data_IF_165564806453
#
_entry.id   IF_165564806453
#
_cell.length_a   1.000
_cell.length_b   1.000
_cell.length_c   1.000
_cell.angle_alpha   90.00
_cell.angle_beta   90.00
_cell.angle_gamma   90.00
#
_symmetry.space_group_name_H-M   'P 1'
#
loop_
_entity.id
_entity.type
_entity.pdbx_description
1 polymer ?
#
# COMPACT_ATOMS: atom_id res chain seq x y z
N UNK A 1 -14.15 6.60 -66.00
CA UNK A 1 -13.48 5.94 -67.15
C UNK A 1 -13.05 7.70 -68.27
N UNK A 2 -11.67 7.45 -68.61
CA UNK A 2 -10.56 7.01 -68.21
C UNK A 2 -9.90 8.07 -68.11
N UNK A 3 -8.22 8.04 -67.74
CA UNK A 3 -7.20 8.04 -68.70
C UNK A 3 -6.18 9.17 -69.08
N UNK A 4 -5.25 9.73 -68.48
CA UNK A 4 -3.78 9.47 -69.12
C UNK A 4 -3.34 10.22 -70.14
N UNK A 5 -2.31 10.56 -70.07
CA UNK A 5 -1.00 10.62 -69.71
C UNK A 5 0.10 11.65 -70.62
N UNK A 6 0.96 11.48 -69.85
CA UNK A 6 2.67 12.21 -70.05
C UNK A 6 2.92 12.99 -71.25
N UNK A 7 4.12 13.49 -71.57
CA UNK A 7 5.33 13.45 -71.08
C UNK A 7 6.60 14.67 -71.26
N UNK A 8 8.13 14.99 -70.75
CA UNK A 8 8.53 14.90 -71.51
C UNK A 8 10.08 16.06 -70.70
N UNK A 9 10.99 15.30 -70.59
CA UNK A 9 12.04 15.54 -70.20
C UNK A 9 12.87 16.35 -71.57
N UNK A 10 13.86 16.94 -71.12
CA UNK A 10 15.14 17.71 -72.04
C UNK A 10 15.62 19.08 -70.89
N UNK A 11 16.70 18.50 -70.37
CA UNK A 11 18.41 18.60 -70.62
C UNK A 11 18.87 19.41 -71.66
N UNK A 12 20.10 20.19 -70.85
CA UNK A 12 21.20 20.61 -71.34
C UNK A 12 22.06 21.44 -70.14
N UNK A 13 22.87 21.34 -69.26
CA UNK A 13 24.41 21.27 -70.07
C UNK A 13 25.03 22.84 -69.59
N UNK A 14 25.66 22.62 -68.46
CA UNK A 14 27.40 22.57 -67.90
C UNK A 14 27.92 23.93 -67.77
N UNK A 15 29.01 23.92 -67.52
CA UNK A 15 29.82 23.35 -66.47
C UNK A 15 30.71 24.02 -65.36
N UNK A 16 31.23 23.40 -64.22
CA UNK A 16 32.68 23.78 -64.17
C UNK A 16 32.29 24.67 -62.18
N UNK A 17 33.34 24.45 -61.38
CA UNK A 17 33.89 23.63 -60.89
C UNK A 17 34.29 24.10 -59.04
N UNK A 18 34.35 23.52 -58.29
CA UNK A 18 35.37 22.88 -57.45
C UNK A 18 34.80 22.30 -56.01
N UNK A 19 35.52 21.46 -55.35
CA UNK A 19 35.31 20.70 -54.47
C UNK A 19 34.53 20.78 -53.81
N UNK A 20 34.00 19.80 -52.95
CA UNK A 20 35.25 18.41 -52.05
C UNK A 20 34.60 17.36 -51.72
N UNK A 21 35.36 16.09 -51.17
CA UNK A 21 34.48 14.91 -51.28
C UNK A 21 34.16 14.96 -49.58
N UNK A 22 32.45 15.03 -49.57
CA UNK A 22 32.11 14.41 -48.41
C UNK A 22 32.00 13.51 -48.00
N UNK A 23 32.50 12.88 -46.87
CA UNK A 23 32.21 11.36 -45.88
C UNK A 23 31.46 11.26 -45.96
N UNK A 24 30.79 9.79 -46.12
CA UNK A 24 29.59 9.40 -45.72
C UNK A 24 29.46 9.62 -44.00
N UNK A 25 29.11 10.13 -43.22
CA UNK A 25 28.92 10.22 -42.04
C UNK A 25 27.21 9.52 -41.89
N UNK A 26 27.54 8.56 -41.45
CA UNK A 26 25.93 7.86 -41.37
C UNK A 26 25.12 8.79 -40.29
N UNK A 27 23.73 8.80 -40.95
CA UNK A 27 22.91 9.54 -40.21
C UNK A 27 22.40 8.32 -38.79
N UNK A 28 23.04 8.67 -38.10
CA UNK A 28 22.69 8.40 -36.65
C UNK A 28 21.22 8.66 -36.47
N UNK A 29 20.02 7.55 -36.72
CA UNK A 29 19.09 7.80 -36.27
C UNK A 29 18.86 7.87 -34.50
N UNK A 30 18.93 8.91 -33.89
CA UNK A 30 18.67 9.08 -32.85
C UNK A 30 17.82 8.25 -32.43
N UNK A 31 17.68 7.11 -32.16
CA UNK A 31 16.81 6.08 -30.85
C UNK A 31 16.30 7.46 -29.73
N UNK A 32 15.15 7.52 -29.49
CA UNK A 32 14.78 8.39 -28.68
C UNK A 32 15.38 8.24 -27.77
N UNK A 33 16.42 8.90 -26.41
CA UNK A 33 17.02 8.42 -25.53
C UNK A 33 15.99 7.91 -24.37
N UNK A 34 15.73 6.65 -24.26
CA UNK A 34 14.55 6.15 -23.16
C UNK A 34 15.28 6.99 -21.57
N UNK A 35 14.28 7.41 -21.34
CA UNK A 35 14.01 8.62 -20.44
C UNK A 35 14.58 7.33 -19.00
N UNK A 36 15.09 7.56 -17.86
CA UNK A 36 15.15 6.57 -16.52
C UNK A 36 13.96 6.06 -15.74
N UNK A 37 12.70 7.01 -16.96
CA UNK A 37 11.46 6.57 -15.70
C UNK A 37 10.74 5.98 -16.62
N UNK A 38 10.96 5.55 -17.83
CA UNK A 38 10.25 4.72 -18.85
C UNK A 38 9.51 3.33 -18.42
N UNK A 39 8.06 3.55 -18.53
CA UNK A 39 7.54 2.35 -18.51
C UNK A 39 7.52 1.14 -19.34
N UNK A 40 8.75 0.03 -19.58
CA UNK A 40 8.84 -0.85 -20.09
C UNK A 40 8.76 -2.17 -19.48
N UNK A 41 7.77 -2.38 -18.51
CA UNK A 41 7.41 -3.85 -18.10
C UNK A 41 5.70 -4.25 -18.96
N UNK A 42 5.98 -5.88 -18.41
CA UNK A 42 4.77 -5.98 -19.02
C UNK A 42 3.34 -6.08 -17.75
N UNK A 43 1.99 -5.42 -18.49
CA UNK A 43 1.19 -4.53 -17.38
C UNK A 43 0.35 -5.20 -17.91
N UNK A 44 0.05 -6.00 -17.32
CA UNK A 44 -1.30 -7.08 -17.29
C UNK A 44 -2.69 -6.27 -16.21
N UNK A 45 -3.13 -4.88 -16.63
CA UNK A 45 -4.09 -4.36 -16.25
C UNK A 45 -5.81 -4.96 -16.40
N UNK A 46 -6.30 -5.10 -14.95
CA UNK A 46 -7.17 -6.16 -14.54
C UNK A 46 -8.32 -5.36 -14.50
N UNK A 47 -7.81 -3.99 -13.62
CA UNK A 47 -8.84 -2.99 -13.61
C UNK A 47 -9.10 -1.63 -14.17
N UNK A 48 -10.41 -2.00 -14.75
CA UNK A 48 -11.00 -0.43 -15.23
C UNK A 48 -11.45 0.18 -14.39
N UNK A 49 -11.62 1.58 -14.57
CA UNK A 49 -12.16 2.38 -13.40
C UNK A 49 -13.57 2.42 -13.34
N UNK A 50 -14.20 1.71 -12.75
CA UNK A 50 -15.64 1.66 -12.40
C UNK A 50 -16.15 3.19 -13.02
N UNK A 51 -16.65 3.40 -13.83
CA UNK A 51 -17.26 5.12 -13.81
C UNK A 51 -18.62 5.78 -13.57
N UNK A 52 -18.98 4.85 -11.89
CA UNK A 52 -19.84 5.24 -11.50
C UNK A 52 -19.36 5.23 -9.65
N UNK A 53 -18.63 5.59 -9.70
CA UNK A 53 -17.90 6.52 -7.96
C UNK A 53 -18.56 7.47 -7.50
N UNK A 54 -19.21 7.36 -6.89
CA UNK A 54 -19.92 8.86 -6.24
C UNK A 54 -19.00 9.03 -4.96
N UNK A 55 -18.35 10.16 -5.34
CA UNK A 55 -17.29 10.89 -3.89
C UNK A 55 -18.01 11.96 -3.09
N UNK A 56 -17.97 11.55 -1.79
CA UNK A 56 -18.93 12.49 -0.87
C UNK A 56 -17.91 13.18 0.09
N UNK A 57 -17.86 14.45 0.75
CA UNK A 57 -17.65 15.50 0.86
C UNK A 57 -16.34 14.73 2.69
N UNK A 58 -15.44 15.01 2.89
CA UNK A 58 -14.57 14.34 4.28
C UNK A 58 -15.39 15.24 5.21
N UNK A 59 -15.94 14.20 6.08
CA UNK A 59 -16.97 15.33 7.47
C UNK A 59 -16.23 14.80 8.54
N UNK A 60 -15.54 13.66 9.02
CA UNK A 60 -14.28 13.75 10.20
C UNK A 60 -13.38 14.88 9.71
N UNK A 61 -13.32 15.82 10.89
CA UNK A 61 -12.42 16.38 11.44
C UNK A 61 -11.64 16.82 12.86
N UNK A 62 -10.36 16.33 12.88
CA UNK A 62 -9.92 15.83 13.94
C UNK A 62 -9.50 17.23 14.67
N UNK A 63 -10.14 17.07 15.69
CA UNK A 63 -9.65 18.56 16.31
C UNK A 63 -8.15 18.79 17.30
N UNK A 64 -7.41 17.29 17.28
CA UNK A 64 -6.01 17.77 17.84
C UNK A 64 -6.80 17.06 19.52
N UNK A 65 -7.72 17.01 20.09
CA UNK A 65 -7.72 16.70 21.38
C UNK A 65 -8.52 15.63 21.75
N UNK A 66 -9.25 14.83 20.76
CA UNK A 66 -9.66 13.92 21.18
C UNK A 66 -9.10 12.69 20.69
N UNK A 67 -9.23 11.31 21.33
CA UNK A 67 -8.44 10.23 20.80
C UNK A 67 -8.97 9.35 19.66
N UNK A 68 -8.32 9.50 18.96
CA UNK A 68 -8.69 9.02 17.52
C UNK A 68 -9.02 7.35 17.74
N UNK A 69 -8.78 6.66 18.30
CA UNK A 69 -8.51 4.97 19.29
C UNK A 69 -10.05 5.29 19.83
N UNK A 70 -10.51 6.21 20.70
CA UNK A 70 -11.87 5.96 21.17
C UNK A 70 -13.27 6.60 20.31
N UNK A 71 -12.69 7.24 19.69
CA UNK A 71 -13.74 7.89 18.12
C UNK A 71 -13.98 6.87 17.59
N UNK A 72 -13.34 5.87 17.23
CA UNK A 72 -12.99 4.20 16.41
C UNK A 72 -13.94 3.88 17.16
N UNK A 73 -13.71 3.42 18.78
CA UNK A 73 -14.63 2.27 19.53
C UNK A 73 -15.91 3.33 19.93
N UNK A 74 -16.31 4.39 19.80
CA UNK A 74 -17.14 4.74 19.82
C UNK A 74 -18.22 4.48 18.54
N UNK A 75 -17.94 4.56 17.54
CA UNK A 75 -18.55 3.95 16.46
C UNK A 75 -18.55 2.76 16.30
N UNK A 76 -17.72 1.43 16.60
CA UNK A 76 -17.81 0.80 16.63
C UNK A 76 -19.12 -0.04 17.48
N UNK A 77 -18.75 0.59 18.58
CA UNK A 77 -19.90 0.28 20.16
C UNK A 77 -21.32 0.54 19.67
N UNK A 78 -21.54 1.86 18.92
CA UNK A 78 -22.86 1.88 18.61
C UNK A 78 -23.44 1.04 17.64
N UNK A 79 -22.38 0.62 16.44
CA UNK A 79 -22.79 -0.48 15.57
C UNK A 79 -22.70 -2.00 16.34
N UNK A 80 -21.79 -2.54 17.03
CA UNK A 80 -22.05 -3.46 17.86
C UNK A 80 -23.64 -3.48 18.45
N UNK A 81 -23.83 -2.68 19.36
CA UNK A 81 -25.16 -2.38 19.46
C UNK A 81 -26.57 -2.24 18.83
N UNK A 82 -26.15 -2.12 17.50
CA UNK A 82 -27.36 -2.39 16.95
C UNK A 82 -27.46 -3.35 16.22
N UNK A 83 -26.68 -3.98 15.63
CA UNK A 83 -26.43 -5.56 15.26
C UNK A 83 -26.67 -6.74 15.85
N UNK A 84 -26.21 -6.53 17.42
CA UNK A 84 -26.80 -7.73 18.28
C UNK A 84 -28.04 -7.61 18.86
N UNK A 85 -28.92 -6.01 18.66
CA UNK A 85 -30.61 -5.84 19.08
C UNK A 85 -31.17 -6.51 17.12
N UNK A 86 -30.31 -6.21 16.35
CA UNK A 86 -30.87 -7.12 14.74
C UNK A 86 -30.93 -8.62 15.51
N UNK A 87 -29.66 -9.39 15.52
CA UNK A 87 -29.45 -10.67 15.99
C UNK A 87 -30.57 -11.12 16.87
N UNK A 88 -30.77 -10.69 17.82
CA UNK A 88 -31.48 -11.25 19.45
C UNK A 88 -33.03 -11.45 18.21
N UNK A 89 -33.66 -10.42 17.37
CA UNK A 89 -34.85 -10.55 16.85
C UNK A 89 -35.06 -11.82 15.83
N UNK A 90 -33.99 -11.95 14.91
CA UNK A 90 -33.37 -13.02 14.11
C UNK A 90 -33.50 -14.22 15.15
N UNK A 91 -32.78 -14.48 15.99
CA UNK A 91 -32.69 -15.17 16.73
C UNK A 91 -34.29 -15.51 17.55
N UNK A 92 -35.21 -14.87 18.26
CA UNK A 92 -36.36 -14.65 18.32
C UNK A 92 -37.21 -15.64 17.26
N UNK A 93 -37.03 -14.97 15.83
CA UNK A 93 -37.48 -15.24 14.41
C UNK A 93 -37.26 -16.75 14.10
N UNK A 94 -36.21 -17.43 14.84
CA UNK A 94 -36.12 -17.98 14.39
C UNK A 94 -36.31 -19.45 15.08
N UNK A 95 -36.42 -18.99 16.39
CA UNK A 95 -36.74 -19.98 17.53
C UNK A 95 -38.76 -20.21 17.41
N UNK A 96 -39.45 -19.10 16.63
CA UNK A 96 -40.66 -19.06 16.88
C UNK A 96 -40.96 -19.82 15.72
N UNK A 97 -40.44 -19.71 14.63
CA UNK A 97 -40.32 -20.91 13.57
C UNK A 97 -40.41 -22.67 13.78
N UNK A 98 -39.35 -22.70 14.23
CA UNK A 98 -39.04 -23.97 14.76
C UNK A 98 -40.07 -24.35 16.01
N UNK A 99 -40.58 -23.69 16.83
CA UNK A 99 -41.74 -24.27 17.19
C UNK A 99 -42.91 -24.35 16.38
N UNK A 100 -43.16 -23.78 15.54
CA UNK A 100 -44.32 -23.83 14.83
C UNK A 100 -43.80 -25.02 13.83
N UNK A 101 -42.65 -25.37 13.58
CA UNK A 101 -42.76 -26.78 12.69
C UNK A 101 -42.71 -27.95 13.48
N UNK A 102 -42.28 -27.87 15.18
CA UNK A 102 -42.35 -28.75 15.84
C UNK A 102 -43.95 -28.95 16.17
N UNK A 103 -44.69 -27.59 16.43
CA UNK A 103 -45.69 -27.90 16.89
C UNK A 103 -47.02 -28.74 15.94
N UNK A 104 -46.61 -28.28 14.61
CA UNK A 104 -47.29 -28.67 13.12
C UNK A 104 -47.26 -30.70 13.21
N UNK A 105 -45.99 -30.79 13.67
CA UNK A 105 -45.46 -32.32 13.44
C UNK A 105 -45.92 -33.10 14.84
N UNK A 106 -46.21 -32.44 15.75
CA UNK A 106 -47.00 -33.16 16.82
C UNK A 106 -48.30 -33.45 16.73
N UNK A 107 -48.80 -32.47 15.91
CA UNK A 107 -50.49 -32.28 15.92
C UNK A 107 -50.70 -33.52 14.61
N UNK A 108 -49.68 -33.71 13.98
CA UNK A 108 -49.73 -34.83 12.62
C UNK A 108 -50.06 -36.09 13.06
N UNK A 109 -48.50 -36.05 14.67
CA UNK A 109 -48.79 -37.63 15.01
C UNK A 109 -49.58 -38.33 15.99
N UNK A 110 -49.81 -37.29 16.99
CA UNK A 110 -51.47 -37.03 17.93
C UNK A 110 -52.36 -36.92 17.54
N UNK A 111 -52.99 -36.44 16.61
CA UNK A 111 -54.42 -36.08 16.14
C UNK A 111 -54.42 -37.51 15.17
N UNK A 112 -54.19 -38.52 15.26
CA UNK A 112 -54.56 -39.90 14.82
C UNK A 112 -56.16 -40.42 14.48
N UNK A 113 -56.52 -39.64 15.39
CA UNK A 113 -58.15 -40.48 16.12
C UNK A 113 -59.05 -39.23 16.43
N UNK A 114 -58.49 -37.98 16.52
CA UNK A 114 -59.28 -36.90 16.40
C UNK A 114 -59.70 -36.07 15.26
N UNK A 115 -60.66 -34.80 15.32
CA UNK A 115 -61.24 -33.83 14.22
C UNK A 115 -60.23 -33.38 13.23
N UNK A 116 -60.78 -34.05 12.02
CA UNK A 116 -59.38 -33.25 10.98
C UNK A 116 -59.23 -31.91 10.81
N UNK A 117 -60.51 -31.05 11.20
CA UNK A 117 -59.94 -30.07 11.38
C UNK A 117 -59.44 -28.90 12.22
N UNK A 118 -59.04 -29.55 12.60
CA UNK A 118 -58.06 -29.27 14.09
C UNK A 118 -56.37 -29.29 13.71
N UNK A 119 -56.21 -30.00 12.74
CA UNK A 119 -54.77 -30.51 12.11
C UNK A 119 -54.54 -29.38 10.84
N UNK A 120 -55.88 -28.83 10.55
CA UNK A 120 -55.84 -27.79 9.29
C UNK A 120 -55.43 -26.47 9.80
N UNK A 121 -56.28 -26.17 11.24
CA UNK A 121 -56.02 -24.78 11.53
C UNK A 121 -54.84 -24.34 12.12
N UNK A 122 -54.20 -25.87 12.72
CA UNK A 122 -52.93 -25.41 13.35
C UNK A 122 -51.56 -25.69 11.93
N UNK A 123 -52.00 -26.04 10.95
CA UNK A 123 -51.15 -25.88 10.09
C UNK A 123 -51.36 -24.59 9.35
N UNK A 124 -52.62 -24.48 8.87
CA UNK A 124 -52.68 -22.55 8.53
C UNK A 124 -52.18 -21.46 9.59
N UNK A 125 -52.17 -21.57 10.81
CA UNK A 125 -51.61 -20.70 11.80
C UNK A 125 -50.11 -20.90 11.93
N UNK A 126 -49.05 -22.54 11.90
CA UNK A 126 -47.90 -22.27 11.50
C UNK A 126 -47.57 -21.76 10.19
N UNK A 127 -48.11 -21.94 8.97
CA UNK A 127 -48.32 -20.76 7.96
C UNK A 127 -47.77 -19.92 7.98
N UNK A 128 -48.90 -19.11 8.43
CA UNK A 128 -48.85 -17.75 9.27
C UNK A 128 -47.15 -17.35 9.67
N UNK A 129 -46.65 -18.08 10.88
CA UNK A 129 -45.92 -18.18 11.78
C UNK A 129 -45.03 -17.54 11.43
N UNK A 130 -44.86 -19.03 10.21
CA UNK A 130 -43.34 -19.19 9.06
C UNK A 130 -43.19 -17.97 8.71
N UNK A 131 -44.52 -18.00 7.72
CA UNK A 131 -44.14 -16.44 6.50
C UNK A 131 -43.87 -15.10 7.35
N UNK A 132 -44.27 -15.43 8.65
CA UNK A 132 -44.25 -13.97 9.41
C UNK A 132 -42.83 -13.88 9.87
N UNK A 133 -42.19 -14.75 10.01
CA UNK A 133 -40.94 -15.01 10.59
C UNK A 133 -39.71 -14.89 9.49
N UNK A 134 -40.19 -15.40 8.42
CA UNK A 134 -39.26 -15.15 7.02
C UNK A 134 -39.26 -13.69 6.70
N UNK A 135 -40.75 -12.78 6.46
CA UNK A 135 -40.70 -11.43 6.81
C UNK A 135 -39.56 -10.69 7.69
N UNK A 136 -39.75 -10.49 8.71
CA UNK A 136 -39.05 -10.28 10.02
C UNK A 136 -37.57 -10.11 9.32
N UNK A 137 -37.17 -11.31 9.29
CA UNK A 137 -35.82 -11.80 9.13
C UNK A 137 -35.11 -11.23 7.51
N UNK A 138 -36.32 -11.18 6.70
CA UNK A 138 -35.65 -10.10 5.55
C UNK A 138 -35.38 -8.79 5.73
N UNK A 139 -36.78 -8.30 6.62
CA UNK A 139 -36.30 -7.06 7.29
C UNK A 139 -34.77 -6.67 7.86
N UNK A 140 -34.72 -7.62 8.76
CA UNK A 140 -33.46 -7.55 9.48
C UNK A 140 -32.35 -7.09 8.75
N UNK A 141 -32.21 -8.67 8.06
CA UNK A 141 -31.04 -8.62 7.30
C UNK A 141 -30.79 -7.83 6.46
N UNK A 142 -32.00 -6.77 5.60
CA UNK A 142 -31.46 -5.63 4.59
C UNK A 142 -31.32 -4.49 5.76
N UNK A 143 -31.88 -4.40 6.71
CA UNK A 143 -31.37 -3.52 7.78
C UNK A 143 -29.97 -3.31 8.66
N UNK A 144 -28.93 -4.56 8.37
CA UNK A 144 -27.73 -4.88 8.48
C UNK A 144 -27.03 -4.80 7.79
N UNK A 145 -27.46 -5.23 6.44
CA UNK A 145 -26.47 -4.34 5.24
C UNK A 145 -26.04 -3.04 5.08
N UNK A 146 -27.37 -2.37 5.47
CA UNK A 146 -27.31 -0.98 5.12
C UNK A 146 -26.48 -0.27 6.64
N UNK A 147 -26.70 -1.13 7.85
CA UNK A 147 -25.68 -0.63 8.99
C UNK A 147 -24.40 -1.13 9.47
N UNK A 148 -23.92 -2.07 8.19
CA UNK A 148 -22.93 -2.55 7.53
C UNK A 148 -22.09 -1.06 6.85
N UNK A 149 -22.83 -0.76 5.88
CA UNK A 149 -22.31 0.37 4.81
C UNK A 149 -21.97 1.63 5.81
N UNK A 150 -23.37 2.34 6.53
CA UNK A 150 -22.86 3.06 7.68
C UNK A 150 -21.77 2.89 8.44
N UNK A 151 -21.46 1.79 9.05
CA UNK A 151 -20.27 1.65 9.57
C UNK A 151 -18.93 1.77 8.98
N UNK A 152 -18.67 1.03 8.00
CA UNK A 152 -17.97 1.13 7.46
C UNK A 152 -17.28 2.38 6.65
N UNK A 153 -18.28 3.45 5.59
CA UNK A 153 -18.09 4.62 5.55
C UNK A 153 -17.66 5.63 7.21
N UNK A 154 -18.37 5.65 7.72
CA UNK A 154 -18.10 6.53 9.31
C UNK A 154 -16.62 6.30 9.88
N UNK A 155 -16.20 4.91 9.51
CA UNK A 155 -15.08 4.24 10.00
C UNK A 155 -13.76 4.71 9.26
N UNK A 156 -13.77 4.77 7.77
CA UNK A 156 -13.27 5.46 6.60
C UNK A 156 -13.08 6.99 6.93
N UNK A 157 -14.40 7.31 6.91
CA UNK A 157 -13.99 8.84 7.68
C UNK A 157 -13.20 9.67 8.62
N UNK A 158 -13.49 8.39 9.33
CA UNK A 158 -12.81 8.68 10.76
C UNK A 158 -11.47 8.69 10.88
N UNK A 159 -10.79 7.51 10.24
CA UNK A 159 -9.40 7.38 9.66
C UNK A 159 -8.79 7.85 8.62
N UNK A 160 -9.26 8.10 7.41
CA UNK A 160 -8.63 9.27 6.66
C UNK A 160 -8.74 10.88 7.20
N UNK A 161 -9.40 10.99 7.78
CA UNK A 161 -9.46 12.61 8.38
C UNK A 161 -8.68 12.88 9.16
N UNK A 162 -8.67 11.91 10.09
CA UNK A 162 -6.96 11.37 11.25
C UNK A 162 -5.88 11.62 10.12
N UNK A 163 -5.63 10.84 9.28
CA UNK A 163 -4.59 10.53 8.50
C UNK A 163 -4.06 11.91 7.67
N UNK A 164 -5.25 12.72 7.31
CA UNK A 164 -4.84 13.87 6.39
C UNK A 164 -4.63 15.36 6.91
N UNK A 165 -5.13 15.21 8.65
CA UNK A 165 -4.42 16.04 9.56
C UNK A 165 -3.51 16.75 9.57
N UNK A 166 -3.07 17.99 9.66
CA UNK A 166 -1.82 18.52 9.26
C UNK A 166 -0.91 18.41 8.11
N UNK A 167 -1.54 17.27 6.90
CA UNK A 167 -0.74 17.86 5.39
C UNK A 167 -1.58 18.62 4.93
N UNK A 168 -2.01 19.73 5.06
CA UNK A 168 -2.82 20.83 4.05
C UNK A 168 -3.23 20.35 2.80
N UNK A 169 -4.50 19.12 3.18
CA UNK A 169 -5.16 18.71 2.30
C UNK A 169 -6.76 19.64 2.11
N UNK A 170 -6.72 20.44 1.18
CA UNK A 170 -8.07 21.18 0.66
C UNK A 170 -9.10 20.60 0.14
N UNK A 171 -10.21 20.45 0.19
CA UNK A 171 -11.37 19.81 -0.67
C UNK A 171 -11.40 18.33 -0.70
N UNK A 172 -10.91 17.66 0.81
CA UNK A 172 -11.15 16.35 0.38
C UNK A 172 -12.28 15.46 0.70
N UNK A 173 -12.44 14.51 -0.39
CA UNK A 173 -14.02 13.81 -0.56
C UNK A 173 -13.28 12.16 -0.97
N UNK A 174 -14.29 11.18 -0.22
CA UNK A 174 -14.01 10.24 0.00
C UNK A 174 -15.17 9.30 -0.23
N UNK A 175 -15.01 8.24 -0.82
CA UNK A 175 -15.67 6.97 -1.72
C UNK A 175 -15.09 5.61 -1.51
N UNK A 176 -15.70 4.94 -0.62
CA UNK A 176 -15.49 3.70 0.05
C UNK A 176 -15.30 2.40 -1.16
N UNK A 177 -16.13 2.63 -2.25
CA UNK A 177 -16.07 1.51 -3.13
C UNK A 177 -15.05 1.97 -4.41
N UNK A 178 -14.20 2.77 -4.00
CA UNK A 178 -13.71 3.46 -5.48
C UNK A 178 -12.55 2.73 -5.65
N UNK A 179 -12.06 2.58 -6.81
CA UNK A 179 -10.69 2.20 -7.34
C UNK A 179 -9.82 2.95 -7.71
N UNK A 180 -7.88 3.09 -7.30
CA UNK A 180 -7.35 3.93 -7.97
C UNK A 180 -7.29 3.46 -9.41
N UNK A 181 -6.42 4.21 -10.42
CA UNK A 181 -5.91 3.88 -11.47
C UNK A 181 -4.86 3.30 -11.37
N UNK A 182 -4.57 1.84 -11.14
CA UNK A 182 -3.57 0.96 -11.58
C UNK A 182 -2.08 1.62 -12.35
N UNK A 183 -2.43 2.08 -13.16
CA UNK A 183 -1.34 3.42 -13.82
C UNK A 183 -0.83 3.87 -12.92
N UNK A 184 -1.28 4.58 -11.89
CA UNK A 184 -0.76 5.15 -10.69
C UNK A 184 0.46 4.60 -9.84
N UNK A 185 -0.36 3.62 -9.67
CA UNK A 185 1.05 2.34 -8.92
C UNK A 185 1.95 2.00 -9.91
N UNK A 186 1.54 1.70 -10.81
CA UNK A 186 2.49 1.23 -12.03
C UNK A 186 3.57 2.36 -12.50
N UNK A 187 3.61 3.51 -12.02
CA UNK A 187 4.16 4.95 -12.43
C UNK A 187 5.36 4.42 -11.08
N UNK A 188 5.01 4.32 -9.98
CA UNK A 188 5.81 4.12 -8.86
C UNK A 188 7.02 3.69 -9.24
N UNK A 189 7.52 2.83 -10.04
CA UNK A 189 8.58 2.34 -10.77
C UNK A 189 9.50 1.29 -9.19
N UNK A 190 8.18 0.42 -8.92
CA UNK A 190 8.89 -0.50 -7.77
C UNK A 190 9.02 -1.89 -7.79
N UNK A 191 7.93 -2.20 -9.10
CA UNK A 191 7.86 -3.65 -9.31
C UNK A 191 7.50 -4.36 -10.64
N UNK A 192 8.33 -4.69 -11.15
CA UNK A 192 8.65 -5.18 -12.65
C UNK A 192 7.45 -5.99 -13.46
N UNK A 193 6.70 -6.91 -11.86
CA UNK A 193 5.52 -7.78 -12.52
C UNK A 193 4.77 -7.39 -11.52
N UNK A 194 3.48 -6.81 -11.47
CA UNK A 194 2.25 -7.01 -10.89
C UNK A 194 1.30 -7.79 -11.34
N UNK A 195 1.06 -9.03 -10.49
CA UNK A 195 0.16 -9.87 -10.51
C UNK A 195 -1.55 -9.34 -10.48
N UNK A 196 -1.53 -8.72 -9.58
CA UNK A 196 -2.81 -7.63 -9.15
C UNK A 196 -2.79 -6.61 -8.50
N UNK A 197 -3.59 -5.65 -8.45
CA UNK A 197 -3.68 -4.64 -7.45
C UNK A 197 -5.42 -4.72 -7.14
N UNK A 198 -5.46 -4.23 -6.28
CA UNK A 198 -6.79 -4.16 -5.45
C UNK A 198 -6.69 -2.93 -4.37
N UNK A 199 -7.70 -2.27 -4.33
CA UNK A 199 -7.87 -0.88 -3.71
C UNK A 199 -8.81 -0.76 -2.98
N UNK A 200 -9.05 0.50 -1.94
CA UNK A 200 -10.78 0.61 -1.56
C UNK A 200 -10.52 2.09 -1.06
N UNK A 201 -11.19 2.64 -0.63
CA UNK A 201 -11.52 3.67 0.63
C UNK A 201 -10.45 5.01 0.03
N UNK A 202 -11.03 5.32 -1.60
CA UNK A 202 -10.31 6.47 -2.36
C UNK A 202 -10.63 7.68 -1.90
N UNK A 203 -9.14 8.41 -1.31
CA UNK A 203 -10.19 9.92 -1.14
C UNK A 203 -8.83 10.50 -2.13
N UNK A 204 -9.72 11.48 -2.61
CA UNK A 204 -9.11 12.89 -3.71
C UNK A 204 -9.20 14.18 -2.82
N UNK A 205 -8.21 14.99 -3.26
CA UNK A 205 -8.33 16.38 -2.62
C UNK A 205 -7.10 17.28 -3.39
N UNK A 206 -6.81 18.31 -2.58
CA UNK A 206 -5.70 19.16 -3.22
C UNK A 206 -4.66 19.66 -2.01
N UNK A 207 -3.21 19.41 -2.22
CA UNK A 207 -2.40 19.42 -1.34
C UNK A 207 -1.38 20.68 -2.22
N UNK A 208 -0.79 21.49 -1.33
CA UNK A 208 -0.80 22.79 -2.10
C UNK A 208 -0.76 23.26 -4.12
N UNK A 209 -2.34 22.72 -3.82
CA UNK A 209 -2.27 23.35 -5.46
C UNK A 209 -2.29 22.21 -6.31
N UNK A 210 -1.72 21.13 -5.41
CA UNK A 210 -1.83 20.26 -6.69
C UNK A 210 -2.59 18.73 -6.44
N UNK A 211 -2.73 17.63 -7.32
CA UNK A 211 -3.99 16.79 -6.45
C UNK A 211 -3.46 15.41 -5.54
N UNK A 212 -3.90 15.26 -4.49
CA UNK A 212 -3.36 13.91 -3.90
C UNK A 212 -4.46 13.26 -4.28
N UNK A 213 -4.26 12.02 -4.36
CA UNK A 213 -5.43 11.03 -4.02
C UNK A 213 -4.66 10.00 -2.99
N UNK A 214 -5.31 9.28 -1.99
CA UNK A 214 -4.63 8.70 -0.99
C UNK A 214 -6.00 7.28 -1.02
N UNK A 215 -5.17 5.99 -0.83
CA UNK A 215 -6.10 4.76 -1.18
C UNK A 215 -5.87 3.71 0.00
N UNK A 216 -6.30 2.63 0.44
CA UNK A 216 -6.35 1.42 0.84
C UNK A 216 -5.55 0.63 -0.32
N UNK A 217 -4.30 -0.01 -0.09
CA UNK A 217 -3.99 -0.66 -0.88
C UNK A 217 -3.81 -2.27 -0.91
N UNK A 218 -3.83 -3.29 -2.03
CA UNK A 218 -3.12 -4.49 -1.94
C UNK A 218 -2.61 -4.68 -3.41
N UNK A 219 -1.46 -4.71 -3.37
CA UNK A 219 -0.25 -4.87 -4.87
C UNK A 219 0.30 -6.00 -4.13
N UNK A 220 -0.51 -7.33 -5.59
CA UNK A 220 0.16 -8.70 -5.49
C UNK A 220 1.63 -8.71 -6.22
N UNK A 221 2.70 -9.70 -6.08
CA UNK A 221 3.46 -9.48 -7.02
C UNK A 221 4.20 -11.28 -7.23
N UNK A 222 4.58 -11.25 -8.07
CA UNK A 222 5.28 -12.94 -7.59
C UNK A 222 5.88 -13.30 -6.96
N UNK A 223 5.83 -14.78 -6.07
CA UNK A 223 6.01 -15.42 -4.92
C UNK A 223 6.98 -15.35 -4.84
N UNK A 224 8.04 -14.52 -3.85
CA UNK A 224 9.59 -14.30 -3.54
C UNK A 224 10.09 -14.98 -2.19
N UNK A 225 10.77 -15.79 -2.22
CA UNK A 225 11.67 -16.57 -1.09
C UNK A 225 11.70 -14.79 0.17
N UNK A 226 11.91 -14.86 1.06
CA UNK A 226 12.44 -13.63 1.79
C UNK A 226 13.59 -13.40 2.06
N UNK A 227 14.90 -14.49 1.55
CA UNK A 227 15.94 -14.01 0.92
C UNK A 227 16.03 -12.89 0.07
N UNK A 228 15.38 -13.69 -1.01
CA UNK A 228 15.42 -12.84 -2.09
C UNK A 228 14.44 -11.90 -2.70
N UNK A 229 13.55 -11.44 -1.61
CA UNK A 229 12.86 -10.18 -1.66
C UNK A 229 13.66 -9.16 -0.58
N UNK A 230 14.82 -9.45 0.15
CA UNK A 230 15.61 -8.79 0.84
C UNK A 230 16.99 -8.78 0.73
N UNK A 231 17.07 -8.81 -0.56
CA UNK A 231 18.82 -9.16 -1.62
C UNK A 231 18.97 -7.66 -1.61
N UNK A 232 19.97 -7.26 -1.00
CA UNK A 232 20.22 -5.78 -1.24
C UNK A 232 21.48 -5.56 -2.00
N UNK A 233 21.43 -4.30 -3.13
CA UNK A 233 22.12 -4.24 -3.96
C UNK A 233 23.79 -4.45 -3.33
N UNK A 234 24.18 -4.78 -4.55
CA UNK A 234 26.26 -5.11 -4.23
C UNK A 234 26.58 -4.04 -4.89
N UNK A 235 26.04 -3.03 -5.87
CA UNK A 235 27.04 -2.51 -6.66
C UNK A 235 26.85 -0.96 -5.80
N UNK A 236 27.22 -0.43 -5.04
CA UNK A 236 26.55 0.83 -4.71
C UNK A 236 27.41 2.21 -5.18
N UNK A 237 27.28 3.10 -5.32
CA UNK A 237 27.88 4.36 -5.65
C UNK A 237 27.24 5.30 -4.67
N UNK A 238 28.62 5.99 -4.32
CA UNK A 238 28.66 7.17 -3.59
C UNK A 238 27.69 8.14 -4.48
N UNK A 239 27.45 9.47 -3.49
CA UNK A 239 26.30 10.51 -4.01
C UNK A 239 27.37 11.58 -5.29
N UNK A 240 28.82 11.20 -4.81
CA UNK A 240 29.88 11.57 -6.30
C UNK A 240 29.58 10.82 -6.97
N UNK A 241 29.50 9.99 -7.36
CA UNK A 241 29.48 8.80 -8.31
C UNK A 241 29.99 7.75 -8.35
N UNK A 242 31.26 8.02 -7.19
CA UNK A 242 32.24 7.24 -7.53
C UNK A 242 31.57 5.63 -6.45
N UNK A 243 32.62 4.60 -7.04
CA UNK A 243 32.15 3.10 -6.52
C UNK A 243 32.26 2.70 -4.90
N UNK A 244 31.14 2.60 -4.69
CA UNK A 244 31.06 2.69 -3.23
C UNK A 244 31.97 1.26 -2.63
N UNK A 245 33.11 1.33 -1.96
CA UNK A 245 34.03 0.38 -1.26
C UNK A 245 33.81 -0.09 0.11
N UNK A 246 32.80 -0.97 0.68
CA UNK A 246 32.52 -1.46 1.90
C UNK A 246 34.11 -0.86 2.15
N UNK A 247 34.00 -0.18 3.92
CA UNK A 247 35.27 -0.49 4.77
C UNK A 247 35.37 -2.16 4.87
N UNK A 248 36.40 -2.54 4.86
CA UNK A 248 36.60 -4.03 5.56
C UNK A 248 36.37 -3.27 6.95
N UNK A 249 35.60 -4.36 7.84
CA UNK A 249 35.69 -4.46 9.06
C UNK A 249 36.87 -5.00 9.75
N UNK A 250 37.18 -3.82 10.31
CA UNK A 250 38.79 -3.95 10.56
C UNK A 250 38.48 -4.44 12.37
N UNK A 251 38.83 -5.55 12.21
CA UNK A 251 38.59 -6.51 13.60
C UNK A 251 38.57 -6.18 14.78
N UNK A 252 39.44 -4.92 15.52
CA UNK A 252 40.09 -4.43 16.20
C UNK A 252 39.46 -3.05 16.85
N UNK A 253 37.63 -2.67 16.57
CA UNK A 253 37.09 -2.41 17.33
C UNK A 253 35.74 -2.78 18.07
N UNK A 254 35.86 -3.90 19.07
CA UNK A 254 34.97 -3.70 19.91
C UNK A 254 34.53 -2.68 20.69
N UNK A 255 33.73 -1.73 20.42
CA UNK A 255 33.35 -0.73 20.51
C UNK A 255 31.54 -1.44 20.97
N UNK A 256 31.42 -1.00 21.95
CA UNK A 256 29.95 -1.53 22.47
C UNK A 256 29.20 -0.99 22.30
N UNK A 257 28.57 -1.08 20.92
CA UNK A 257 26.85 -0.78 20.69
C UNK A 257 26.02 -1.95 20.01
N UNK A 258 26.24 -3.25 20.59
CA UNK A 258 25.54 -4.34 20.58
C UNK A 258 23.70 -4.21 19.81
N UNK A 259 23.41 -4.80 18.50
CA UNK A 259 22.38 -4.82 17.90
C UNK A 259 21.78 -5.30 19.48
N UNK A 260 21.02 -4.17 20.06
CA UNK A 260 19.70 -5.21 20.74
C UNK A 260 18.52 -5.44 19.81
N UNK A 261 18.46 -6.36 18.85
CA UNK A 261 17.50 -6.86 18.51
C UNK A 261 18.15 -8.57 17.45
N UNK A 262 18.36 -9.18 18.06
CA UNK A 262 17.96 -10.70 18.38
C UNK A 262 19.07 -11.17 19.49
N UNK A 263 18.88 -12.00 20.78
CA UNK A 263 19.33 -12.93 21.11
C UNK A 263 19.30 -12.09 22.98
N UNK A 264 18.24 -11.62 23.34
CA UNK A 264 18.14 -11.85 24.92
C UNK A 264 17.21 -13.25 25.51
N UNK A 265 17.01 -13.90 24.18
CA UNK A 265 16.08 -14.67 24.29
C UNK A 265 17.41 -16.44 24.30
N UNK A 266 18.67 -16.14 23.80
CA UNK A 266 19.29 -16.97 23.47
C UNK A 266 20.21 -16.96 24.10
N UNK A 267 20.93 -15.59 24.71
CA UNK A 267 22.34 -16.07 25.53
C UNK A 267 21.43 -15.74 27.30
N UNK A 268 20.29 -15.61 27.64
CA UNK A 268 19.63 -16.06 28.87
C UNK A 268 19.25 -17.47 28.99
N UNK A 269 18.96 -17.85 27.45
CA UNK A 269 19.33 -19.61 27.67
C UNK A 269 20.36 -20.35 27.84
N UNK A 270 21.46 -19.66 27.17
CA UNK A 270 22.83 -20.63 26.92
C UNK A 270 23.48 -20.16 28.81
N UNK A 271 23.05 -18.96 29.51
CA UNK A 271 23.32 -19.58 30.84
C UNK A 271 22.32 -20.04 31.83
N UNK A 272 21.16 -20.05 31.18
CA UNK A 272 20.47 -21.58 31.80
C UNK A 272 20.35 -22.82 31.62
N UNK A 273 21.30 -23.30 30.51
CA UNK A 273 21.56 -24.41 30.00
C UNK A 273 22.90 -24.82 30.46
N UNK A 274 23.39 -24.62 31.38
CA UNK A 274 24.93 -25.20 32.14
C UNK A 274 24.21 -25.59 33.41
N UNK A 275 22.89 -25.45 33.81
CA UNK A 275 22.41 -26.10 34.91
C UNK A 275 21.85 -26.91 35.04
N UNK A 276 20.98 -27.84 34.07
CA UNK A 276 19.63 -28.74 33.71
C UNK A 276 20.30 -29.57 32.24
N UNK A 277 20.83 -30.29 33.04
CA UNK A 277 21.19 -31.84 32.04
C UNK A 277 19.58 -32.39 31.56
N UNK A 278 19.13 -31.73 30.51
CA UNK A 278 17.61 -33.20 30.13
C UNK A 278 17.69 -32.75 28.52
N UNK A 279 17.26 -33.79 27.81
CA UNK A 279 16.77 -33.78 26.34
C UNK A 279 15.97 -32.61 25.61
N UNK A 280 15.83 -31.64 26.20
CA UNK A 280 15.81 -30.34 25.83
C UNK A 280 16.56 -29.90 24.12
N UNK A 281 17.73 -30.20 24.59
CA UNK A 281 18.51 -29.30 22.97
C UNK A 281 18.24 -30.27 21.72
N UNK A 282 17.56 -31.14 21.98
CA UNK A 282 17.02 -32.45 20.44
C UNK A 282 16.12 -31.30 20.04
N UNK A 283 15.30 -30.99 21.03
CA UNK A 283 13.89 -30.54 20.83
C UNK A 283 13.76 -28.73 20.13
N UNK A 284 14.85 -28.19 21.21
CA UNK A 284 15.26 -26.92 20.74
C UNK A 284 16.02 -26.74 18.94
N UNK A 285 16.46 -28.67 18.65
CA UNK A 285 17.45 -28.60 17.94
C UNK A 285 16.41 -28.51 16.63
N UNK A 286 14.83 -29.25 17.02
CA UNK A 286 14.18 -30.09 15.97
C UNK A 286 13.18 -28.36 15.85
N UNK A 287 12.98 -27.80 16.49
CA UNK A 287 12.00 -26.39 16.64
C UNK A 287 13.00 -25.72 16.13
N UNK A 288 14.39 -25.37 16.27
CA UNK A 288 15.21 -24.21 15.46
C UNK A 288 14.97 -24.52 13.77
N UNK A 289 15.39 -26.49 13.53
CA UNK A 289 15.08 -26.54 12.47
C UNK A 289 13.88 -26.61 12.04
N UNK A 290 12.54 -26.23 12.63
CA UNK A 290 11.73 -26.63 11.81
C UNK A 290 11.12 -24.92 11.43
N UNK A 291 11.53 -23.98 12.70
CA UNK A 291 11.12 -22.63 12.41
C UNK A 291 12.55 -21.90 10.80
N UNK A 292 13.66 -22.71 10.72
CA UNK A 292 14.73 -22.57 10.27
C UNK A 292 14.10 -23.01 8.48
N UNK A 293 13.48 -23.68 8.39
CA UNK A 293 12.44 -24.92 7.41
C UNK A 293 11.36 -24.12 6.93
N UNK A 294 10.44 -23.58 8.04
CA UNK A 294 9.48 -22.79 8.04
C UNK A 294 9.78 -21.05 7.16
N UNK A 295 10.88 -20.57 7.84
CA UNK A 295 10.95 -19.17 6.95
C UNK A 295 11.81 -19.32 5.65
N UNK A 296 12.55 -20.42 5.57
CA UNK A 296 13.20 -20.62 4.05
C UNK A 296 12.24 -20.85 3.50
N UNK A 297 11.04 -21.48 3.73
CA UNK A 297 10.19 -21.75 2.65
C UNK A 297 9.09 -20.86 2.52
N UNK A 298 8.72 -19.51 3.27
CA UNK A 298 8.14 -18.96 3.63
C UNK A 298 8.44 -17.64 2.40
N UNK A 299 6.91 -17.69 1.63
CA UNK A 299 7.42 -16.43 0.30
C UNK A 299 6.15 -15.45 0.66
N UNK A 300 6.99 -14.35 0.47
CA UNK A 300 6.32 -12.71 0.19
C UNK A 300 5.79 -12.44 -1.06
N UNK A 301 4.43 -12.29 -1.04
CA UNK A 301 3.81 -12.16 -2.37
C UNK A 301 3.23 -10.79 -2.32
N UNK A 302 3.48 -9.84 -1.48
CA UNK A 302 2.90 -8.27 -1.10
C UNK A 302 4.12 -7.35 -1.41
N UNK A 303 3.71 -6.42 -2.58
CA UNK A 303 4.47 -5.59 -2.77
C UNK A 303 4.21 -4.06 -2.00
N UNK A 304 2.83 -3.65 -1.56
CA UNK A 304 1.93 -2.97 -0.69
C UNK A 304 0.95 -3.76 -0.21
N UNK A 305 0.49 -4.06 1.00
CA UNK A 305 -0.53 -3.76 1.64
C UNK A 305 -1.10 -2.77 2.90
N UNK A 306 -1.55 -2.04 2.35
CA UNK A 306 -1.20 -0.36 3.32
C UNK A 306 -2.19 0.64 2.47
N UNK A 307 -1.40 1.83 3.40
CA UNK A 307 -1.73 3.01 2.38
C UNK A 307 -1.15 3.02 0.71
N UNK A 308 -1.62 3.93 0.14
CA UNK A 308 -0.73 4.06 -1.36
C UNK A 308 -1.51 5.71 -1.32
N UNK A 309 -0.22 6.74 -1.20
CA UNK A 309 -0.52 8.05 -1.97
C UNK A 309 0.06 8.29 -2.94
N UNK A 310 -0.79 9.09 -3.80
CA UNK A 310 -0.67 9.41 -5.40
C UNK A 310 -0.23 11.11 -5.12
N UNK A 311 0.42 11.70 -5.44
CA UNK A 311 0.68 13.30 -5.07
C UNK A 311 1.28 14.11 -6.32
N UNK A 312 0.75 15.08 -7.15
CA UNK A 312 0.97 15.24 -8.29
C UNK A 312 2.34 16.36 -8.23
N UNK A 313 3.24 15.77 -7.35
CA UNK A 313 4.22 16.76 -7.57
C UNK A 313 5.55 15.86 -8.21
N UNK A 314 5.62 16.35 -9.45
CA UNK A 314 6.81 15.42 -10.07
C UNK A 314 8.07 16.40 -10.28
N UNK A 315 9.21 15.53 -10.45
CA UNK A 315 10.47 16.20 -10.64
C UNK A 315 10.66 15.62 -12.42
N UNK A 316 11.36 16.29 -12.61
CA UNK A 316 12.31 15.47 -14.04
C UNK A 316 12.75 14.05 -14.22
N UNK A 317 12.77 13.05 -15.14
CA UNK A 317 13.26 12.23 -14.84
C UNK A 317 14.91 12.12 -14.58
N UNK A 318 15.47 12.49 -14.81
CA UNK A 318 17.20 12.78 -14.29
C UNK A 318 17.35 13.21 -12.79
N UNK A 319 16.08 13.81 -12.37
CA UNK A 319 16.29 14.21 -10.74
C UNK A 319 15.52 13.14 -9.78
N UNK A 320 14.83 11.97 -10.74
CA UNK A 320 14.18 11.16 -9.89
C UNK A 320 14.75 9.87 -9.23
N UNK A 321 13.93 10.09 -8.44
CA UNK A 321 14.55 8.78 -7.02
C UNK A 321 13.34 8.12 -6.31
N UNK A 322 13.97 6.71 -5.77
CA UNK A 322 12.99 5.99 -4.74
C UNK A 322 13.91 5.49 -3.92
N UNK A 323 13.18 5.61 -2.49
CA UNK A 323 13.43 5.80 -1.02
C UNK A 323 12.75 4.23 -0.45
N UNK A 324 13.61 3.23 -0.58
CA UNK A 324 12.89 2.40 0.21
C UNK A 324 13.30 2.13 2.10
N UNK A 325 12.26 1.86 2.69
CA UNK A 325 12.15 1.73 4.37
C UNK A 325 12.33 0.56 4.65
N UNK A 326 13.33 -0.43 4.76
CA UNK A 326 12.74 -1.89 5.43
C UNK A 326 12.83 -1.98 6.51
N UNK A 327 11.63 -2.61 7.05
CA UNK A 327 11.25 -3.09 8.35
C UNK A 327 11.31 -4.67 8.74
N UNK A 328 10.77 -5.29 9.15
CA UNK A 328 11.15 -6.39 9.28
C UNK A 328 10.93 -7.13 7.89
N UNK A 329 11.89 -8.26 7.67
CA UNK A 329 12.10 -9.01 6.34
C UNK A 329 11.03 -9.49 6.05
N UNK A 330 10.54 -10.08 6.52
CA UNK A 330 8.86 -10.86 6.69
C UNK A 330 7.87 -10.43 5.77
N UNK A 331 7.65 -8.70 5.75
CA UNK A 331 6.88 -7.89 5.42
C UNK A 331 8.22 -7.01 4.20
N UNK A 332 9.19 -7.03 4.00
CA UNK A 332 10.30 -6.20 3.75
C UNK A 332 10.01 -6.99 1.78
N UNK A 333 9.66 -5.90 0.57
CA UNK A 333 10.13 -6.13 -1.09
C UNK A 333 10.54 -4.97 -1.31
N UNK A 334 11.72 -5.52 -1.57
CA UNK A 334 12.91 -4.47 -1.91
C UNK A 334 12.43 -4.42 -3.31
N UNK A 335 12.32 -3.25 -3.75
CA UNK A 335 12.42 -2.90 -5.81
C UNK A 335 13.34 -3.39 -6.60
N UNK A 336 12.59 -4.11 -7.62
CA UNK A 336 12.78 -4.92 -8.08
C UNK A 336 12.92 -4.27 -9.62
N UNK A 337 11.88 -3.03 -9.77
CA UNK A 337 11.99 -2.01 -11.16
C UNK A 337 12.80 -0.81 -11.40
N UNK A 338 14.58 -1.55 -11.04
CA UNK A 338 15.19 0.16 -11.36
C UNK A 338 15.85 -0.14 -12.58
N UNK A 339 15.66 -0.01 -13.49
CA UNK A 339 15.84 0.06 -14.79
C UNK A 339 16.25 1.69 -14.92
N UNK A 340 17.12 2.13 -14.96
CA UNK A 340 17.70 3.77 -15.39
C UNK A 340 17.72 4.36 -13.85
N UNK A 341 17.92 3.35 -12.81
CA UNK A 341 18.36 4.06 -11.57
C UNK A 341 19.73 3.50 -11.13
N UNK A 342 20.46 3.84 -10.33
CA UNK A 342 21.48 3.35 -9.05
C UNK A 342 21.33 3.10 -7.94
N UNK A 343 22.01 2.29 -7.48
CA UNK A 343 21.95 1.85 -6.27
C UNK A 343 22.55 2.89 -5.41
N UNK A 344 22.13 3.94 -4.73
CA UNK A 344 23.38 5.12 -4.00
C UNK A 344 23.48 5.13 -2.55
N UNK A 345 24.57 4.99 -1.91
CA UNK A 345 24.64 5.03 -0.27
C UNK A 345 25.26 7.02 0.14
N UNK A 346 24.08 7.28 0.89
CA UNK A 346 23.60 8.52 1.16
C UNK A 346 24.82 8.22 2.68
N UNK A 347 25.48 9.14 2.68
CA UNK A 347 26.16 9.75 4.43
C UNK A 347 25.14 9.73 5.09
N UNK A 348 25.19 9.29 6.43
CA UNK A 348 24.22 9.74 7.75
C UNK A 348 22.90 8.83 7.77
N UNK A 349 22.61 8.06 6.47
CA UNK A 349 21.39 7.71 6.43
C UNK A 349 21.73 6.41 7.24
N UNK A 350 20.23 5.99 7.56
CA UNK A 350 20.78 4.28 8.23
C UNK A 350 20.67 3.47 7.37
N UNK A 351 21.24 2.11 7.86
CA UNK A 351 21.46 0.81 6.94
C UNK A 351 20.23 0.12 6.49
N UNK A 352 19.31 0.50 6.93
CA UNK A 352 17.83 0.55 6.58
C UNK A 352 17.17 1.12 5.75
N UNK A 353 17.32 2.03 5.05
CA UNK A 353 16.75 3.23 4.45
C UNK A 353 18.18 3.03 2.59
N UNK A 354 17.25 2.56 2.00
CA UNK A 354 18.18 2.46 0.29
C UNK A 354 17.46 3.24 -0.36
N UNK A 355 18.05 3.49 -1.25
CA UNK A 355 18.59 4.98 -2.12
C UNK A 355 18.49 4.54 -3.34
N UNK A 356 17.88 4.66 -4.44
CA UNK A 356 17.98 4.28 -6.16
C UNK A 356 17.61 5.87 -6.75
N UNK A 357 18.87 6.16 -7.24
CA UNK A 357 18.70 7.76 -8.04
C UNK A 357 18.86 7.50 -9.72
N UNK A 358 18.05 8.12 -9.94
CA UNK A 358 18.53 7.92 -11.80
C UNK A 358 19.70 8.58 -12.10
N UNK A 359 19.86 9.87 -11.74
CA UNK A 359 21.32 10.47 -12.04
C UNK A 359 21.55 11.11 -10.25
N UNK A 360 22.92 10.92 -10.40
CA UNK A 360 23.03 10.77 -8.70
C UNK A 360 23.76 12.64 -8.60
N UNK A 361 24.09 12.82 -9.87
CA UNK A 361 24.45 14.79 -9.36
C UNK A 361 23.32 15.28 -9.42
N UNK A 362 22.05 15.10 -9.90
CA UNK A 362 21.24 16.01 -10.65
C UNK A 362 19.82 15.62 -8.96
N UNK A 363 19.81 14.59 -8.64
CA UNK A 363 19.11 13.67 -7.71
C UNK A 363 19.46 14.24 -6.31
N UNK A 364 20.97 13.90 -6.41
CA UNK A 364 21.77 14.11 -5.24
C UNK A 364 21.15 15.68 -4.45
N UNK A 365 21.04 16.78 -5.24
CA UNK A 365 20.98 17.76 -4.33
C UNK A 365 19.49 17.70 -3.53
N UNK A 366 18.58 16.49 -3.28
CA UNK A 366 17.62 16.55 -2.51
C UNK A 366 17.86 15.78 -1.11
N UNK A 367 19.44 15.52 -1.42
CA UNK A 367 19.92 14.80 0.04
C UNK A 367 20.57 15.66 0.89
N UNK A 368 20.19 16.87 1.49
CA UNK A 368 21.53 17.38 2.12
C UNK A 368 21.28 16.65 3.75
N UNK A 369 21.71 17.63 4.45
CA UNK A 369 22.05 17.24 6.15
C UNK A 369 20.29 17.39 6.50
N UNK A 370 19.15 18.02 5.86
CA UNK A 370 17.95 18.31 6.72
C UNK A 370 17.39 17.10 5.70
N UNK A 371 17.72 16.81 5.12
CA UNK A 371 16.83 15.49 4.15
C UNK A 371 17.50 14.11 4.98
N UNK A 372 18.30 14.15 5.49
CA UNK A 372 18.95 12.87 6.11
C UNK A 372 18.56 12.92 7.54
N UNK A 373 18.22 13.95 7.95
CA UNK A 373 17.84 14.07 9.59
C UNK A 373 16.25 13.58 9.60
N UNK A 374 15.16 14.36 8.05
CA UNK A 374 14.06 13.96 8.11
C UNK A 374 13.72 12.32 8.09
N UNK A 375 14.71 11.53 7.02
CA UNK A 375 14.62 10.55 6.53
C UNK A 375 14.78 9.60 7.75
N UNK A 376 15.96 9.89 8.68
CA UNK A 376 16.35 9.09 9.61
C UNK A 376 14.92 8.97 10.59
N UNK A 377 14.01 10.21 10.68
CA UNK A 377 12.96 9.91 12.26
C UNK A 377 12.26 8.88 11.69
N UNK A 378 11.93 8.47 10.00
CA UNK A 378 11.03 7.55 9.29
C UNK A 378 11.67 6.02 9.98
N UNK A 379 10.86 5.19 10.76
CA UNK A 379 11.08 4.34 11.56
C UNK A 379 9.65 3.58 11.24
N UNK A 380 10.09 2.15 10.57
CA UNK A 380 9.17 1.09 10.69
C UNK A 380 8.93 0.55 11.91
N UNK A 381 7.66 0.15 12.23
CA UNK A 381 7.97 -0.77 13.55
C UNK A 381 6.66 -1.28 12.98
N UNK A 382 6.03 -2.57 14.29
CA UNK A 382 5.51 -3.68 13.96
C UNK A 382 3.75 -3.04 13.31
N UNK A 383 3.61 -1.84 12.96
CA UNK A 383 2.15 -1.23 12.37
C UNK A 383 2.56 -1.08 11.04
N UNK A 384 3.89 -0.27 10.86
CA UNK A 384 4.19 0.43 9.31
C UNK A 384 5.15 -0.57 9.19
N UNK A 385 5.00 -1.77 8.63
CA UNK A 385 6.20 -2.72 8.23
C UNK A 385 7.30 -2.31 7.68
N UNK A 386 6.93 -1.42 6.11
CA UNK A 386 7.92 -0.89 5.11
C UNK A 386 7.06 0.06 4.64
N UNK A 387 7.86 1.05 3.84
CA UNK A 387 7.37 2.10 3.48
C UNK A 387 8.46 2.27 1.94
N UNK A 388 7.79 3.31 0.90
CA UNK A 388 8.55 3.60 -0.01
C UNK A 388 8.07 4.88 -0.77
N UNK A 389 9.13 5.79 -0.96
CA UNK A 389 8.88 7.13 -1.50
C UNK A 389 9.55 6.99 -2.96
N UNK A 390 8.77 7.22 -3.61
CA UNK A 390 8.76 7.07 -5.51
C UNK A 390 8.72 8.91 -6.04
N UNK A 391 9.82 9.71 -6.42
CA UNK A 391 9.42 10.88 -6.93
C UNK A 391 10.29 10.91 -8.35
N UNK A 392 9.53 10.93 -9.37
CA UNK A 392 9.87 11.09 -10.91
C UNK A 392 8.73 11.72 -11.55
N UNK A 393 8.99 11.81 -13.05
CA UNK A 393 7.95 12.84 -13.78
C UNK A 393 6.21 12.39 -13.79
N UNK A 394 6.02 11.45 -13.43
CA UNK A 394 4.62 10.75 -13.26
C UNK A 394 4.47 11.34 -11.68
N UNK A 395 5.05 11.88 -11.11
CA UNK A 395 4.50 12.67 -9.58
C UNK A 395 5.14 11.73 -8.49
N UNK A 396 4.98 11.87 -7.62
CA UNK A 396 5.22 11.63 -6.00
C UNK A 396 4.14 10.17 -6.13
N UNK A 397 4.71 9.11 -5.36
CA UNK A 397 3.60 7.81 -4.94
C UNK A 397 5.15 7.79 -3.45
N UNK A 398 3.70 7.44 -2.57
CA UNK A 398 4.16 6.70 -0.90
C UNK A 398 3.46 5.74 -1.02
N UNK A 399 4.12 4.67 -0.86
CA UNK A 399 3.43 3.35 0.06
C UNK A 399 3.37 3.00 1.26
N UNK A 400 2.68 2.54 2.41
CA UNK A 400 3.14 2.57 3.73
C UNK A 400 2.64 0.83 3.45
N UNK A 401 3.42 -0.06 4.09
CA UNK A 401 3.26 -0.98 4.33
C UNK A 401 2.71 -1.69 5.32
N UNK A 402 1.51 -2.09 5.93
CA UNK A 402 0.57 -2.01 6.86
C UNK A 402 0.45 -3.42 7.56
N UNK A 403 0.44 -3.75 9.04
CA UNK A 403 -0.10 -4.72 9.55
C UNK A 403 -1.77 -4.98 9.22
N UNK A 404 -1.71 -6.08 9.76
CA UNK A 404 -3.26 -6.48 9.76
C UNK A 404 -3.92 -5.76 10.84
N UNK A 405 -3.23 -5.62 11.82
CA UNK A 405 -4.26 -4.16 12.80
C UNK A 405 -4.31 -3.23 12.55
N UNK A 406 -4.16 -2.64 11.54
CA UNK A 406 -4.86 -1.14 10.87
C UNK A 406 -5.63 -1.77 9.79
N UNK A 407 -5.32 -2.68 8.84
CA UNK A 407 -6.04 -3.01 7.78
C UNK A 407 -7.31 -3.73 8.28
N UNK A 408 -7.37 -4.61 8.89
CA UNK A 408 -8.65 -5.38 9.37
C UNK A 408 -9.80 -4.14 9.65
N UNK A 409 -10.64 -3.71 9.01
CA UNK A 409 -11.95 -2.69 9.96
C UNK A 409 -12.36 -3.64 11.18
N UNK A 410 -12.20 -3.00 12.13
CA UNK A 410 -12.87 -3.83 13.79
C UNK A 410 -14.02 -3.61 13.30
N UNK A 411 -14.00 -4.63 13.17
CA UNK A 411 -15.87 -5.06 13.51
C UNK A 411 -16.34 -5.85 14.95
N UNK A 412 -15.83 -6.47 15.58
CA UNK A 412 -15.79 -7.26 16.58
C UNK A 412 -14.96 -7.13 17.76
N UNK A 413 -13.91 -6.67 17.64
CA UNK A 413 -12.57 -6.33 18.62
C UNK A 413 -12.22 -4.62 18.42
N UNK A 414 -12.27 -4.61 19.59
CA UNK A 414 -11.19 -3.31 19.68
C UNK A 414 -10.34 -3.13 18.75
N UNK A 415 -9.69 -1.45 17.78
CA UNK A 415 -8.86 -1.75 16.99
C UNK A 415 -7.44 -2.09 18.28
N UNK A 416 -6.35 -2.14 17.92
CA UNK A 416 -5.01 -2.06 18.48
C UNK A 416 -4.58 -0.85 18.90
N UNK A 417 -4.66 -0.53 19.89
CA UNK A 417 -4.22 1.03 20.86
C UNK A 417 -3.16 1.30 19.63
N UNK A 418 -3.22 2.80 19.61
CA UNK A 418 -1.95 3.87 18.83
C UNK A 418 -1.43 3.06 17.23
N UNK A 419 -2.18 2.37 16.70
CA UNK A 419 -1.84 1.87 15.37
C UNK A 419 -2.01 2.69 14.53
N UNK A 420 -2.90 3.37 14.80
CA UNK A 420 -3.12 5.12 13.70
C UNK A 420 -2.43 5.59 13.91
N UNK A 421 -2.03 6.00 14.89
CA UNK A 421 -0.50 6.94 15.67
C UNK A 421 0.02 6.76 14.91
N UNK A 422 0.56 5.81 14.53
CA UNK A 422 2.47 4.94 14.54
C UNK A 422 2.07 5.41 12.81
N UNK A 423 0.90 5.10 11.86
CA UNK A 423 0.47 5.28 11.11
C UNK A 423 0.57 6.91 10.34
N UNK A 424 -0.09 7.70 10.81
CA UNK A 424 0.12 8.89 10.87
C UNK A 424 1.54 9.45 10.89
N UNK A 425 2.09 9.16 12.12
CA UNK A 425 3.62 9.39 12.45
C UNK A 425 4.54 9.52 11.67
N UNK A 426 4.27 8.32 10.54
CA UNK A 426 5.18 7.59 9.57
C UNK A 426 4.78 8.56 8.20
N UNK A 427 3.20 8.63 8.21
CA UNK A 427 2.69 9.75 7.02
C UNK A 427 3.47 11.07 7.03
N UNK A 428 3.47 11.86 8.20
CA UNK A 428 3.74 13.22 8.31
C UNK A 428 5.19 13.29 8.58
N UNK A 429 5.76 12.21 8.03
CA UNK A 429 7.06 12.30 8.61
C UNK A 429 7.85 12.38 7.21
N UNK A 430 6.99 11.47 6.49
CA UNK A 430 7.78 11.20 4.83
C UNK A 430 6.78 12.83 4.22
N UNK A 431 5.73 13.14 4.85
CA UNK A 431 5.46 14.19 4.19
C UNK A 431 6.10 15.46 4.08
N UNK A 432 6.84 15.64 5.54
CA UNK A 432 7.60 16.77 5.77
C UNK A 432 9.14 16.58 5.02
N UNK A 433 9.30 15.16 4.52
CA UNK A 433 10.71 15.14 3.54
C UNK A 433 10.22 15.56 2.23
N UNK A 434 9.17 15.39 1.78
CA UNK A 434 8.42 15.53 0.57
C UNK A 434 8.60 17.65 0.53
N UNK A 435 7.85 18.15 1.57
CA UNK A 435 8.13 19.30 1.95
C UNK A 435 9.21 20.06 1.73
N UNK A 436 10.73 19.50 2.20
CA UNK A 436 11.78 19.69 1.99
C UNK A 436 12.56 19.47 0.66
N UNK A 437 11.73 18.35 -0.24
CA UNK A 437 12.52 18.13 -1.77
C UNK A 437 11.07 19.15 -2.26
N UNK A 438 10.26 19.85 -1.96
CA UNK A 438 9.53 20.89 -3.03
C UNK A 438 10.03 21.98 -2.89
N UNK A 439 10.70 22.03 -1.70
CA UNK A 439 11.46 23.86 -1.07
C UNK A 439 12.71 23.62 -2.12
N UNK A 440 13.59 22.65 -1.75
CA UNK A 440 14.45 22.82 -2.51
C UNK A 440 15.04 23.16 -4.17
N UNK A 441 13.70 22.07 -4.83
CA UNK A 441 13.06 22.25 -6.57
C UNK A 441 13.51 23.91 -6.53
N UNK A 442 11.84 24.49 -5.45
CA UNK A 442 11.38 25.88 -5.69
C UNK A 442 12.42 27.13 -5.87
N UNK A 443 13.85 26.81 -4.83
CA UNK A 443 14.81 27.57 -4.73
C UNK A 443 16.00 27.09 -5.59
N UNK A 444 16.26 25.93 -6.40
CA UNK A 444 16.65 25.59 -7.62
C UNK A 444 16.48 26.51 -8.79
N UNK A 445 14.78 26.48 -8.93
CA UNK A 445 14.04 27.33 -10.25
C UNK A 445 14.41 28.73 -9.87
N UNK A 446 14.32 29.46 -8.66
CA UNK A 446 14.61 30.98 -8.96
C UNK A 446 16.22 30.72 -8.78
N UNK A 447 17.12 30.57 -8.75
CA UNK A 447 18.22 30.80 -9.14
C UNK A 447 18.70 30.27 -10.26
N UNK A 448 18.10 30.10 -11.38
CA UNK A 448 17.76 29.69 -12.64
C UNK A 448 17.74 30.87 -13.26
N UNK A 449 16.39 31.77 -12.68
CA UNK A 449 15.67 32.38 -12.95
C UNK A 449 16.51 34.14 -12.75
N UNK A 450 16.99 33.95 -12.10
CA UNK A 450 18.36 35.42 -11.58
C UNK A 450 19.38 35.44 -12.22
N UNK A 451 20.01 34.09 -13.12
CA UNK A 451 21.24 34.12 -13.56
C UNK A 451 21.06 34.17 -15.15
N UNK A 452 19.50 34.41 -15.74
CA UNK A 452 19.29 34.78 -16.93
C UNK A 452 18.68 35.73 -17.24
#
# INVERSE_FOLDING_TARGET
TPEEDEPQIKEREDPSMLEEKKEDTPVVQETPMKKADDIDGEINLQNKVTDHNSFSPLNYVYDGFSNVDDDVERTRSSYAARINKSNIATIISTCVMLLAFVAVMLVMFLNKEGKPWITWVVFAFALVLIIGSFVISSIFSKKDQRSIKEYLSAYEDIVNGYLIHGLDVQNAELCSDAKIDETSFIQAHLYRTISSIDSRSVLNGKRHGKEIQIAEVAAVVPPVSYQAANEVPTDYVNLDGTPFIPKAIDDTMTGTTELQSQDMTLVDLELADEANGTDKAKQKANDIAKAKKENDEALNRYGLFGYFFSYDFALTSEESFIIYFMGDRRYTMLPNYLTGYKAVKIPGLRGNIMCYLAKTEDAGKYFDSEAVELLNQITPDTTVQSAFVSVNSHGTKIGLNLSDDIMNVPFKTRQTPNALSSCKEATDQIFCFIDHVERVKMEGANATQEEL
#
